data_IF_606824680711
#
_entry.id   IF_606824680711
#
_cell.length_a   1.000
_cell.length_b   1.000
_cell.length_c   1.000
_cell.angle_alpha   90.00
_cell.angle_beta   90.00
_cell.angle_gamma   90.00
#
_symmetry.space_group_name_H-M   'P 1'
#
loop_
_entity.id
_entity.type
_entity.pdbx_description
1 polymer ?
#
# COMPACT_ATOMS: atom_id res chain seq x y z
N UNK A 1 -24.61 -15.56 -5.47
CA UNK A 1 -24.22 -14.64 -6.16
C UNK A 1 -24.44 -12.82 -6.27
N UNK A 2 -25.19 -12.78 -5.64
CA UNK A 2 -25.80 -10.94 -4.96
C UNK A 2 -24.73 -10.93 -3.78
N UNK A 3 -24.77 -12.01 -2.70
CA UNK A 3 -23.85 -11.92 -1.77
C UNK A 3 -22.51 -11.59 -2.07
N UNK A 4 -21.89 -12.07 -2.91
CA UNK A 4 -20.75 -11.67 -3.64
C UNK A 4 -20.67 -10.55 -3.72
N UNK A 5 -21.17 -10.28 -4.87
CA UNK A 5 -21.52 -8.54 -5.44
C UNK A 5 -21.29 -7.68 -3.95
N UNK A 6 -22.21 -7.91 -3.03
CA UNK A 6 -22.44 -6.89 -2.54
C UNK A 6 -21.09 -6.71 -1.36
N UNK A 7 -20.42 -7.94 -1.17
CA UNK A 7 -19.26 -8.06 -0.65
C UNK A 7 -17.92 -7.74 -1.57
N UNK A 8 -17.61 -7.31 -2.47
CA UNK A 8 -17.09 -6.81 -3.42
C UNK A 8 -17.20 -5.69 -4.35
N UNK A 9 -18.19 -4.79 -3.69
CA UNK A 9 -18.61 -3.31 -4.04
C UNK A 9 -16.96 -2.45 -4.25
N UNK A 10 -16.72 -2.34 -5.56
CA UNK A 10 -15.52 -1.87 -6.20
C UNK A 10 -15.31 -0.92 -5.32
N UNK A 11 -15.96 0.40 -5.45
CA UNK A 11 -16.10 1.69 -4.88
C UNK A 11 -15.86 1.55 -3.07
N UNK A 12 -16.43 0.86 -2.29
CA UNK A 12 -15.95 0.59 -1.09
C UNK A 12 -14.65 0.11 -0.70
N UNK A 13 -13.94 -0.65 -1.95
CA UNK A 13 -12.58 -1.82 -1.68
C UNK A 13 -11.80 -0.23 -1.75
N UNK A 14 -12.27 0.33 -3.00
CA UNK A 14 -10.63 1.51 -2.91
C UNK A 14 -10.99 2.89 -2.24
N UNK A 15 -12.06 2.33 -1.60
CA UNK A 15 -12.20 3.90 -0.52
C UNK A 15 -11.48 3.30 0.86
N UNK A 16 -11.76 2.25 1.09
CA UNK A 16 -11.17 1.12 2.08
C UNK A 16 -9.55 1.22 2.08
N UNK A 17 -9.16 0.77 0.71
CA UNK A 17 -7.50 0.81 0.59
C UNK A 17 -7.19 1.71 0.77
N UNK A 18 -7.56 2.98 0.25
CA UNK A 18 -6.87 4.37 0.00
C UNK A 18 -6.73 5.34 0.74
N UNK A 19 -8.08 4.49 2.04
CA UNK A 19 -7.92 5.58 3.02
C UNK A 19 -7.19 4.81 4.31
N UNK A 20 -7.07 3.82 4.09
CA UNK A 20 -5.79 2.28 5.56
C UNK A 20 -4.60 3.43 5.01
N UNK A 21 -3.84 3.23 3.20
CA UNK A 21 -2.91 3.56 3.22
C UNK A 21 -2.80 4.98 3.59
N UNK A 22 -3.49 6.05 3.44
CA UNK A 22 -3.52 7.53 3.63
C UNK A 22 -3.41 7.73 5.61
N UNK A 23 -4.21 6.64 6.05
CA UNK A 23 -4.28 7.06 7.23
C UNK A 23 -2.73 6.63 8.18
N UNK A 24 -2.35 5.26 7.52
CA UNK A 24 -1.78 4.69 8.38
C UNK A 24 -0.29 5.48 7.77
N UNK A 25 -0.05 6.14 6.65
CA UNK A 25 1.11 6.49 6.47
C UNK A 25 1.18 7.81 6.93
N UNK A 26 0.19 8.71 6.75
CA UNK A 26 -0.21 10.21 7.58
C UNK A 26 0.35 9.96 8.96
N UNK A 27 -0.37 8.71 9.41
CA UNK A 27 -0.03 8.37 11.54
C UNK A 27 1.96 8.18 11.53
N UNK A 28 2.50 7.27 10.61
CA UNK A 28 3.61 7.54 10.79
C UNK A 28 4.21 8.55 10.41
N UNK A 29 4.05 9.67 9.57
CA UNK A 29 5.21 10.94 9.39
C UNK A 29 5.25 11.46 9.97
N UNK A 30 3.29 11.58 10.68
CA UNK A 30 3.76 13.15 11.49
C UNK A 30 4.14 12.52 13.03
N UNK A 31 4.16 11.03 13.18
CA UNK A 31 4.49 10.74 14.57
C UNK A 31 5.67 10.46 14.75
N UNK A 32 6.70 10.76 13.90
CA UNK A 32 7.94 10.31 13.61
C UNK A 32 8.18 8.56 13.49
N UNK A 33 7.23 7.96 13.45
CA UNK A 33 7.59 6.17 13.77
C UNK A 33 8.01 6.11 12.58
N UNK A 34 7.83 6.36 11.09
CA UNK A 34 8.67 6.43 9.74
C UNK A 34 10.49 6.50 9.84
N UNK A 35 10.82 7.28 10.63
CA UNK A 35 12.23 7.60 11.09
C UNK A 35 12.59 6.36 12.02
N UNK A 36 11.96 6.19 13.00
CA UNK A 36 12.17 5.78 14.76
C UNK A 36 12.21 4.09 13.98
N UNK A 37 10.96 3.95 13.44
CA UNK A 37 10.99 2.61 12.97
C UNK A 37 11.84 2.13 11.68
N UNK A 38 12.57 2.85 11.60
CA UNK A 38 13.55 2.58 9.69
C UNK A 38 14.60 1.39 9.92
N UNK A 39 15.14 0.99 11.19
CA UNK A 39 16.33 0.31 11.14
C UNK A 39 15.89 -1.17 11.82
N UNK A 40 14.58 -1.41 11.75
CA UNK A 40 13.35 -2.44 11.83
C UNK A 40 13.47 -3.22 10.74
N UNK A 41 13.59 -3.05 9.48
CA UNK A 41 13.66 -2.95 8.07
C UNK A 41 14.58 -3.32 7.71
N UNK A 42 15.96 -3.36 8.19
CA UNK A 42 17.02 -3.71 7.85
C UNK A 42 18.16 -4.39 8.49
N UNK A 43 18.99 -4.87 7.93
CA UNK A 43 19.64 -6.18 8.40
C UNK A 43 21.01 -5.70 8.96
N UNK A 44 21.54 -6.30 10.47
CA UNK A 44 22.88 -5.73 10.99
C UNK A 44 22.44 -4.68 12.43
N UNK A 45 23.61 -4.39 12.89
CA UNK A 45 23.72 -3.34 13.29
C UNK A 45 24.06 -1.86 12.38
N UNK A 46 23.59 -1.42 11.85
CA UNK A 46 23.56 0.01 10.92
C UNK A 46 24.90 1.39 11.30
N UNK A 47 25.70 1.93 10.83
CA UNK A 47 26.44 2.44 10.89
C UNK A 47 25.86 4.19 11.00
N UNK A 48 25.92 4.97 11.76
CA UNK A 48 25.44 6.37 11.77
C UNK A 48 25.11 6.70 10.33
N UNK A 49 25.82 6.48 9.35
CA UNK A 49 25.41 7.07 8.11
C UNK A 49 24.44 5.87 7.21
N UNK A 50 24.57 5.12 6.97
CA UNK A 50 23.53 3.56 6.92
C UNK A 50 21.95 3.95 7.89
N UNK A 51 22.15 4.36 8.64
CA UNK A 51 20.87 4.72 9.79
C UNK A 51 20.05 5.57 8.47
N UNK A 52 20.96 7.18 8.61
CA UNK A 52 20.72 7.96 8.16
C UNK A 52 20.36 7.52 6.30
N UNK A 53 20.48 7.20 5.75
CA UNK A 53 20.00 6.62 4.87
C UNK A 53 18.31 5.34 4.61
N UNK A 54 18.52 4.65 5.34
CA UNK A 54 17.41 4.08 5.86
C UNK A 54 16.69 4.40 6.43
N UNK A 55 16.70 5.73 7.21
CA UNK A 55 15.46 6.96 7.80
C UNK A 55 14.92 7.62 6.70
N UNK A 56 15.72 8.03 5.65
CA UNK A 56 15.57 8.71 4.04
C UNK A 56 14.45 7.74 3.51
N UNK A 57 15.20 6.29 3.10
CA UNK A 57 13.81 5.22 2.26
C UNK A 57 12.75 5.14 2.90
N UNK A 58 12.99 5.18 4.81
CA UNK A 58 11.18 4.62 5.02
C UNK A 58 10.24 6.40 4.62
N UNK A 59 11.04 7.41 5.07
CA UNK A 59 10.59 8.66 5.10
C UNK A 59 9.84 8.47 3.70
N UNK A 60 10.98 8.73 2.88
CA UNK A 60 10.12 8.83 1.50
C UNK A 60 9.07 7.60 0.87
N UNK A 61 9.17 6.06 1.32
CA UNK A 61 8.34 5.24 1.10
C UNK A 61 6.96 5.75 1.36
N UNK A 62 7.07 6.30 3.17
CA UNK A 62 5.80 6.10 3.45
C UNK A 62 5.20 7.67 2.80
N UNK A 63 6.02 8.48 2.50
CA UNK A 63 4.94 9.70 2.05
C UNK A 63 4.59 9.44 0.41
N UNK A 64 5.51 8.22 -0.45
CA UNK A 64 5.39 7.65 -1.49
C UNK A 64 3.73 6.69 -1.51
N UNK A 65 3.53 6.66 -0.22
CA UNK A 65 2.15 5.64 -0.11
C UNK A 65 1.17 6.28 0.45
N UNK A 66 1.36 7.29 1.27
CA UNK A 66 0.23 8.46 1.45
C UNK A 66 -0.32 8.75 0.21
N UNK A 67 0.45 9.45 -0.90
CA UNK A 67 0.07 10.04 -2.29
C UNK A 67 -0.88 9.14 -2.91
N UNK A 68 0.09 7.67 -2.94
CA UNK A 68 -1.40 6.53 -3.21
C UNK A 68 -2.46 6.14 -3.00
N UNK A 69 -2.46 6.34 -1.91
CA UNK A 69 -3.45 5.84 -0.87
C UNK A 69 -4.65 7.31 -0.90
N UNK A 70 -3.80 8.74 -1.05
CA UNK A 70 -5.05 9.61 -1.54
C UNK A 70 -5.37 9.40 -3.13
N UNK A 71 -4.43 8.89 -4.01
CA UNK A 71 -5.29 8.79 -5.56
C UNK A 71 -6.15 8.14 -5.39
N UNK A 72 -5.55 6.36 -4.92
CA UNK A 72 -6.72 5.26 -5.08
C UNK A 72 -7.68 5.73 -4.12
N UNK A 73 -8.33 6.32 -3.13
CA UNK A 73 -9.39 6.63 -2.80
C UNK A 73 -10.27 7.76 -3.32
N UNK A 74 -9.05 9.15 -3.98
CA UNK A 74 -9.97 9.70 -5.54
C UNK A 74 -10.83 9.12 -6.03
N UNK A 75 -10.41 7.73 -6.85
CA UNK A 75 -10.10 6.92 -7.68
C UNK A 75 -11.95 6.55 -7.35
N UNK A 76 -11.73 5.49 -6.01
CA UNK A 76 -13.06 5.45 -5.13
C UNK A 76 -14.33 6.40 -5.32
N UNK A 77 -14.04 7.38 -4.78
CA UNK A 77 -14.93 8.64 -4.78
C UNK A 77 -15.16 9.42 -6.06
N UNK A 78 -14.60 9.52 -6.87
CA UNK A 78 -14.87 10.34 -7.86
C UNK A 78 -14.93 9.90 -9.47
N UNK A 79 -14.26 8.49 -9.72
CA UNK A 79 -14.67 7.81 -10.81
C UNK A 79 -16.19 7.39 -11.21
N UNK A 80 -16.44 7.59 -12.29
CA UNK A 80 -17.96 6.82 -12.47
C UNK A 80 -17.80 5.52 -12.99
N UNK A 81 -18.52 4.58 -12.41
CA UNK A 81 -19.19 3.63 -12.85
C UNK A 81 -19.76 3.94 -14.81
N UNK A 82 -19.01 2.88 -15.82
CA UNK A 82 -18.72 1.90 -15.16
C UNK A 82 -16.95 2.17 -15.62
N UNK A 83 -16.59 3.37 -15.62
CA UNK A 83 -14.72 2.86 -15.82
C UNK A 83 -14.15 2.69 -14.54
N UNK A 84 -14.55 2.94 -13.10
CA UNK A 84 -13.98 3.04 -12.04
C UNK A 84 -13.12 1.75 -11.50
N UNK A 85 -13.77 0.52 -11.77
CA UNK A 85 -13.22 -0.90 -11.65
C UNK A 85 -12.01 -1.32 -12.50
N UNK A 86 -12.11 -0.47 -13.80
CA UNK A 86 -10.63 -0.82 -14.88
C UNK A 86 -9.50 0.27 -14.42
N UNK A 87 -10.17 1.08 -14.16
CA UNK A 87 -8.41 2.37 -13.65
C UNK A 87 -8.28 2.10 -11.98
N UNK A 88 -9.20 1.63 -11.73
CA UNK A 88 -9.21 0.91 -10.09
C UNK A 88 -8.05 -0.38 -9.78
N UNK A 89 -8.77 -1.30 -10.72
CA UNK A 89 -7.46 -2.19 -10.94
C UNK A 89 -6.06 -1.87 -11.62
N UNK A 90 -6.00 -1.07 -12.89
CA UNK A 90 -4.78 -0.64 -13.02
C UNK A 90 -4.08 0.42 -11.64
N UNK A 91 -4.79 0.87 -11.28
CA UNK A 91 -3.89 1.71 -9.72
C UNK A 91 -3.34 0.63 -8.59
N UNK A 92 -4.12 -0.26 -8.54
CA UNK A 92 -3.88 -1.17 -7.44
C UNK A 92 -2.49 -2.07 -7.65
N UNK A 93 -2.57 -2.40 -9.33
CA UNK A 93 -1.62 -3.24 -9.43
C UNK A 93 -0.38 -2.30 -9.95
N UNK A 94 -0.43 -1.08 -10.14
CA UNK A 94 0.20 -0.44 -10.42
C UNK A 94 1.41 0.09 -9.04
N UNK A 95 0.65 0.35 -8.21
CA UNK A 95 1.08 0.75 -6.99
C UNK A 95 1.66 -0.71 -6.09
N UNK A 96 0.87 -1.67 -6.49
CA UNK A 96 1.88 -3.37 -5.58
C UNK A 96 2.57 -3.18 -6.40
N UNK A 97 2.98 -3.51 -8.01
CA UNK A 97 3.62 -4.13 -8.32
C UNK A 97 5.05 -3.13 -7.73
N UNK A 98 5.08 -1.64 -8.43
CA UNK A 98 5.91 -1.19 -7.82
C UNK A 98 6.98 -1.23 -6.45
N UNK A 99 5.67 -1.36 -5.38
CA UNK A 99 6.20 -1.84 -4.40
C UNK A 99 7.45 -3.72 -4.17
N UNK A 100 6.57 -4.13 -4.99
CA UNK A 100 7.53 -5.94 -5.06
C UNK A 100 8.55 -5.39 -5.73
N UNK A 101 8.83 -4.76 -6.83
CA UNK A 101 9.93 -4.43 -8.00
C UNK A 101 10.86 -3.70 -6.37
N UNK A 102 10.51 -2.59 -5.84
CA UNK A 102 11.62 -1.69 -5.37
C UNK A 102 12.26 -2.46 -3.98
N UNK A 103 11.20 -3.10 -3.25
CA UNK A 103 11.78 -4.17 -2.31
C UNK A 103 12.41 -5.23 -2.39
N UNK A 104 12.16 -6.05 -3.58
CA UNK A 104 12.97 -6.70 -4.28
C UNK A 104 14.72 -6.07 -4.52
N UNK A 105 14.52 -5.08 -5.16
CA UNK A 105 15.73 -4.34 -5.36
C UNK A 105 16.32 -3.85 -4.43
N UNK A 106 15.96 -3.34 -3.41
CA UNK A 106 16.49 -3.15 -2.03
C UNK A 106 16.84 -4.41 -1.07
N UNK A 107 16.22 -5.27 -1.37
CA UNK A 107 17.42 -6.37 -0.82
C UNK A 107 18.55 -6.80 -0.90
N UNK A 108 19.39 -6.23 -2.37
CA UNK A 108 20.20 -6.35 -2.55
C UNK A 108 21.04 -5.91 -1.83
N UNK A 109 20.28 -4.47 -1.22
CA UNK A 109 21.06 -3.56 -0.30
C UNK A 109 20.74 -3.91 1.45
N UNK A 110 20.81 -5.14 1.77
CA UNK A 110 20.60 -5.77 3.33
C UNK A 110 19.07 -5.20 3.74
N UNK A 111 18.57 -4.79 2.94
CA UNK A 111 16.48 -4.48 3.21
C UNK A 111 15.78 -5.62 3.40
N UNK A 112 15.12 -5.95 4.22
CA UNK A 112 14.11 -6.69 4.60
C UNK A 112 12.95 -6.19 5.13
N UNK A 113 11.94 -5.80 4.15
CA UNK A 113 11.08 -5.64 4.22
C UNK A 113 9.82 -6.20 4.87
N UNK A 114 10.17 -7.56 5.02
CA UNK A 114 9.17 -8.13 5.74
C UNK A 114 9.71 -8.13 7.49
N UNK A 115 10.89 -8.03 8.12
CA UNK A 115 11.17 -7.88 8.94
C UNK A 115 10.52 -6.98 10.23
N UNK A 116 10.32 -6.05 9.19
CA UNK A 116 9.41 -4.92 9.97
C UNK A 116 7.78 -5.23 10.04
N UNK A 117 7.37 -5.93 9.49
CA UNK A 117 5.85 -6.06 9.85
C UNK A 117 5.95 -7.74 10.61
N UNK A 118 4.74 -6.98 11.63
CA UNK A 118 4.09 -8.00 12.64
C UNK A 118 3.10 -8.36 11.95
N UNK A 119 2.20 -9.47 12.66
CA UNK A 119 1.18 -10.10 12.04
C UNK A 119 -0.28 -9.12 11.86
N UNK A 120 -0.34 -8.69 12.27
CA UNK A 120 -1.26 -6.96 12.09
C UNK A 120 -1.26 -6.58 10.88
N UNK A 121 -0.17 -6.32 10.48
CA UNK A 121 0.52 -5.79 9.67
C UNK A 121 0.36 -6.32 8.08
N UNK A 122 0.81 -7.53 8.13
CA UNK A 122 0.92 -8.93 7.18
C UNK A 122 -0.52 -8.94 6.91
N UNK A 123 -2.16 -8.99 8.08
CA UNK A 123 -3.17 -9.18 7.89
C UNK A 123 -3.55 -7.75 7.09
N UNK A 124 -3.09 -6.41 7.25
CA UNK A 124 -3.67 -5.43 6.56
C UNK A 124 -3.24 -5.46 5.21
N UNK A 125 -2.11 -6.22 4.59
CA UNK A 125 -1.93 -6.56 3.47
C UNK A 125 -2.74 -7.23 2.63
N UNK A 126 -3.82 -7.86 3.24
CA UNK A 126 -5.05 -8.51 2.66
C UNK A 126 -5.96 -7.42 1.79
N UNK A 127 -6.01 -6.03 2.09
CA UNK A 127 -7.08 -5.00 1.54
C UNK A 127 -6.50 -4.57 0.25
N UNK A 128 -5.22 -4.58 -0.18
CA UNK A 128 -4.77 -4.42 -1.46
C UNK A 128 -5.56 -5.49 -2.43
N UNK A 129 -5.34 -6.71 -1.90
CA UNK A 129 -5.47 -7.94 -2.68
C UNK A 129 -7.07 -8.12 -3.05
N UNK A 130 -8.00 -8.39 -1.68
CA UNK A 130 -9.18 -7.82 -1.73
C UNK A 130 -10.01 -7.09 -2.84
N UNK A 131 -9.56 -5.24 -2.93
CA UNK A 131 -9.43 -4.59 -3.71
C UNK A 131 -9.27 -5.07 -5.36
N UNK A 132 -7.97 -5.27 -5.54
CA UNK A 132 -8.01 -5.91 -6.56
C UNK A 132 -8.97 -6.99 -7.32
N UNK A 133 -9.39 -7.76 -6.39
CA UNK A 133 -10.62 -8.64 -6.60
C UNK A 133 -12.01 -8.37 -7.16
N UNK A 134 -11.64 -7.11 -6.23
CA UNK A 134 -13.39 -6.30 -6.16
C UNK A 134 -13.15 -5.68 -7.24
N UNK A 135 -12.41 -5.03 -8.06
CA UNK A 135 -12.16 -4.36 -9.32
C UNK A 135 -12.18 -5.61 -10.06
N UNK A 136 -11.49 -6.50 -10.67
CA UNK A 136 -11.57 -7.45 -11.46
C UNK A 136 -12.63 -8.60 -11.44
N UNK A 137 -13.44 -8.96 -10.24
CA UNK A 137 -14.92 -9.66 -10.37
C UNK A 137 -15.82 -8.38 -11.41
N UNK A 138 -15.92 -6.90 -11.05
CA UNK A 138 -16.57 -6.11 -11.46
C UNK A 138 -16.23 -5.85 -13.31
N UNK A 139 -14.71 -6.08 -13.58
CA UNK A 139 -14.54 -5.76 -15.52
C UNK A 139 -14.78 -6.97 -15.90
N UNK A 140 -14.86 -8.21 -15.23
CA UNK A 140 -15.09 -9.86 -16.13
C UNK A 140 -16.81 -9.59 -16.16
N UNK A 141 -17.65 -9.63 -15.31
CA UNK A 141 -18.88 -9.63 -15.37
C UNK A 141 -19.43 -8.23 -16.36
N UNK A 142 -18.48 -7.44 -17.08
CA UNK A 142 -19.58 -7.08 -17.97
C UNK A 142 -19.44 -7.38 -19.09
#
# INVERSE_FOLDING_TARGET
>A
MQALSTILNTRFWLMAMGAFLTAFTAFALSSGQAASGAPGFWGGDLTEKELNIAIVVEVVWFAHMLGMGVMIFAIGLFVADPVRARVGAIAVIAVMGTQFIAAGMASSYGYNGFSGFNIIAAVLMLIPLITLIACLSKVRGR
#
